data_IF_034613254949
#
_entry.id   IF_034613254949
#
_cell.length_a   1.000
_cell.length_b   1.000
_cell.length_c   1.000
_cell.angle_alpha   90.00
_cell.angle_beta   90.00
_cell.angle_gamma   90.00
#
_symmetry.space_group_name_H-M   'P 1'
#
loop_
_entity.id
_entity.type
_entity.pdbx_description
1 polymer ?
#
# COMPACT_ATOMS: atom_id res chain seq x y z
N UNK A 1 -0.93 -16.97 20.21
CA UNK A 1 -2.08 -16.65 19.64
C UNK A 1 -2.54 -16.23 18.77
N UNK A 2 -4.29 -16.04 18.69
CA UNK A 2 -4.60 -16.73 17.71
C UNK A 2 -5.04 -15.14 16.39
N UNK A 3 -4.26 -15.60 15.45
CA UNK A 3 -4.87 -14.23 14.78
C UNK A 3 -5.92 -15.38 13.86
N UNK A 4 -7.13 -14.05 13.07
CA UNK A 4 -7.91 -14.38 12.36
C UNK A 4 -7.13 -14.55 10.97
N UNK A 5 -7.77 -15.05 10.22
CA UNK A 5 -6.80 -15.22 8.50
C UNK A 5 -6.90 -13.47 8.14
N UNK A 6 -7.81 -13.08 8.37
CA UNK A 6 -7.22 -11.34 7.79
C UNK A 6 -6.52 -10.83 8.70
N UNK A 7 -5.96 -11.26 9.90
CA UNK A 7 -5.11 -10.30 10.53
C UNK A 7 -4.07 -10.90 10.02
N UNK A 8 -4.10 -12.51 9.64
CA UNK A 8 -2.23 -13.06 9.30
C UNK A 8 -1.83 -11.77 7.67
N UNK A 9 -2.80 -12.08 6.84
CA UNK A 9 -2.98 -11.15 5.66
C UNK A 9 -2.20 -10.10 5.84
N UNK A 10 -3.14 -9.55 6.53
CA UNK A 10 -2.42 -7.73 7.25
C UNK A 10 -0.93 -7.47 7.25
N UNK A 11 -0.99 -8.48 8.14
CA UNK A 11 0.80 -8.86 8.53
C UNK A 11 1.29 -9.11 7.61
N UNK A 12 1.53 -10.30 6.89
CA UNK A 12 1.76 -10.38 5.76
C UNK A 12 2.54 -9.33 4.93
N UNK A 13 1.37 -8.30 4.35
CA UNK A 13 1.45 -6.92 3.92
C UNK A 13 2.37 -6.42 4.19
N UNK A 14 2.08 -6.02 5.89
CA UNK A 14 3.06 -5.14 6.12
C UNK A 14 4.69 -5.50 6.51
N UNK A 15 5.16 -6.98 6.13
CA UNK A 15 6.34 -7.78 6.43
C UNK A 15 6.91 -7.13 5.12
N UNK A 16 6.11 -7.44 3.68
CA UNK A 16 6.52 -7.45 2.67
C UNK A 16 6.60 -5.78 2.19
N UNK A 17 6.15 -5.00 2.99
CA UNK A 17 6.48 -3.11 2.71
C UNK A 17 7.28 -3.25 3.74
N UNK A 18 7.77 -3.87 4.59
CA UNK A 18 9.07 -3.37 4.97
C UNK A 18 10.29 -4.15 4.11
N UNK A 19 10.20 -5.15 3.97
CA UNK A 19 11.19 -5.57 2.89
C UNK A 19 11.28 -4.72 1.58
N UNK A 20 10.20 -4.15 1.04
CA UNK A 20 10.26 -3.09 -0.14
C UNK A 20 10.85 -2.14 0.17
N UNK A 21 10.45 -1.72 1.42
CA UNK A 21 10.86 -0.75 1.94
C UNK A 21 13.08 -0.68 2.12
N UNK A 22 13.13 -1.29 2.62
CA UNK A 22 14.72 -1.86 2.78
C UNK A 22 15.57 -1.96 1.12
N UNK A 23 14.55 -2.35 0.58
CA UNK A 23 15.08 -2.67 -1.03
C UNK A 23 14.89 -0.91 -1.52
N UNK A 24 14.06 -0.25 -1.52
CA UNK A 24 13.78 0.78 -2.45
C UNK A 24 14.97 1.78 -1.49
N UNK A 25 15.53 2.00 -0.46
CA UNK A 25 16.39 2.21 0.33
C UNK A 25 17.90 1.67 -0.27
N UNK A 26 18.42 1.12 -0.36
CA UNK A 26 19.16 0.89 -1.22
C UNK A 26 19.46 0.95 -2.87
N UNK A 27 18.36 1.54 -3.28
CA UNK A 27 18.47 2.04 -4.73
C UNK A 27 18.30 1.11 -5.42
N UNK A 28 17.55 -0.03 -5.03
CA UNK A 28 16.80 -1.57 -6.07
C UNK A 28 15.00 -0.49 -6.51
N UNK A 29 15.13 -0.86 -7.79
CA UNK A 29 13.85 -0.43 -8.20
C UNK A 29 12.67 -1.38 -7.65
N UNK A 30 11.76 -1.50 -7.33
CA UNK A 30 10.51 -2.27 -6.65
C UNK A 30 9.57 -2.54 -8.14
N UNK A 31 9.56 -4.43 -7.82
CA UNK A 31 8.63 -5.53 -8.47
C UNK A 31 7.20 -5.25 -8.22
N UNK A 32 6.57 -5.61 -8.90
CA UNK A 32 4.74 -5.53 -9.15
C UNK A 32 4.42 -5.99 -7.17
N UNK A 33 4.67 -6.82 -6.96
CA UNK A 33 4.07 -6.88 -5.56
C UNK A 33 5.07 -5.87 -4.28
N UNK A 34 5.98 -5.65 -4.52
CA UNK A 34 7.04 -4.89 -3.23
C UNK A 34 6.05 -3.41 -3.86
N UNK A 35 5.71 -2.81 -4.77
CA UNK A 35 5.28 -2.04 -4.70
C UNK A 35 3.47 -1.87 -4.36
N UNK A 36 2.56 -2.81 -4.18
CA UNK A 36 1.49 -3.11 -4.04
C UNK A 36 1.47 -3.18 -3.15
N UNK A 37 2.45 -4.38 -2.02
CA UNK A 37 2.38 -3.92 -0.85
C UNK A 37 2.85 -2.71 -0.23
N UNK A 38 3.62 -2.09 -0.35
CA UNK A 38 4.16 -0.73 0.03
C UNK A 38 3.02 0.35 -0.05
N UNK A 39 2.48 0.54 -1.19
CA UNK A 39 1.38 1.22 -1.01
C UNK A 39 -0.14 0.67 -0.21
N UNK A 40 -0.30 -0.44 0.09
CA UNK A 40 -1.24 -0.97 0.78
C UNK A 40 -1.24 -1.10 2.14
N UNK A 41 0.31 -1.24 2.30
CA UNK A 41 0.78 -0.57 4.02
C UNK A 41 0.38 0.70 4.57
N UNK A 42 0.66 1.56 3.63
CA UNK A 42 0.53 3.31 3.59
C UNK A 42 -0.79 3.51 3.76
N UNK A 43 -1.52 2.93 3.52
CA UNK A 43 -2.99 3.33 3.37
C UNK A 43 -3.60 2.70 4.34
N UNK A 44 -3.01 1.73 4.94
CA UNK A 44 -3.83 0.67 6.24
C UNK A 44 -2.92 1.42 7.53
N UNK A 45 -1.70 1.49 7.55
CA UNK A 45 -1.23 2.88 8.53
C UNK A 45 -2.63 4.06 8.86
N UNK A 46 -2.19 5.14 7.29
CA UNK A 46 -2.81 5.82 7.37
C UNK A 46 -4.78 5.99 8.11
N UNK A 47 -4.97 5.01 8.14
CA UNK A 47 -6.36 4.58 8.16
C UNK A 47 -6.32 4.61 10.12
N UNK A 48 -5.35 4.13 10.65
CA UNK A 48 -4.71 3.68 11.90
C UNK A 48 -4.44 5.17 12.42
N UNK A 49 -3.64 5.92 11.86
CA UNK A 49 -4.03 7.40 11.98
C UNK A 49 -4.88 8.71 12.30
N UNK A 50 -5.70 8.36 11.50
CA UNK A 50 -7.40 8.65 11.46
C UNK A 50 -7.14 9.38 10.43
N UNK A 51 -6.62 9.24 9.55
CA UNK A 51 -6.98 10.45 7.74
C UNK A 51 -8.47 9.46 7.28
N UNK A 52 -9.10 10.43 6.69
CA UNK A 52 -10.27 10.15 6.17
C UNK A 52 -9.62 9.22 4.66
N UNK A 53 -10.95 8.31 3.96
CA UNK A 53 -10.91 7.48 2.55
C UNK A 53 -10.42 8.55 1.76
N UNK A 54 -11.12 9.84 1.95
CA UNK A 54 -10.84 10.83 0.62
C UNK A 54 -8.84 11.41 0.67
N UNK A 55 -8.63 11.55 1.39
CA UNK A 55 -7.15 12.10 2.39
C UNK A 55 -6.28 10.59 1.69
N UNK A 56 -6.37 9.25 2.12
CA UNK A 56 -5.89 8.31 1.83
C UNK A 56 -5.79 8.24 -0.18
N UNK A 57 -6.86 8.21 -0.29
CA UNK A 57 -7.26 8.02 -2.37
C UNK A 57 -6.50 9.11 -2.66
N UNK A 58 -5.89 9.96 -2.18
CA UNK A 58 -5.06 11.24 -2.57
C UNK A 58 -3.82 10.85 -2.67
N UNK A 59 -3.09 10.41 -0.76
CA UNK A 59 -2.08 10.15 -0.69
C UNK A 59 -1.43 8.89 -1.02
N UNK A 60 -2.52 8.08 -1.62
CA UNK A 60 -2.00 6.81 -2.28
C UNK A 60 -1.15 7.46 -3.75
N UNK A 61 -1.14 7.89 -3.96
CA UNK A 61 -0.77 8.67 -5.74
C UNK A 61 0.46 8.68 -5.52
N UNK A 62 0.92 9.60 -3.98
CA UNK A 62 2.40 9.69 -3.59
C UNK A 62 3.29 8.68 -3.18
N UNK A 63 2.91 7.46 -2.89
CA UNK A 63 3.58 7.15 -1.86
C UNK A 63 5.41 6.14 -2.44
N UNK A 64 4.67 6.38 -4.12
CA UNK A 64 5.52 5.78 -5.61
C UNK A 64 5.54 6.65 -6.26
N UNK A 65 6.70 6.83 -6.99
CA UNK A 65 6.87 7.35 -8.31
C UNK A 65 7.14 6.01 -9.69
N UNK A 66 7.70 6.79 -10.94
CA UNK A 66 7.70 6.03 -11.76
C UNK A 66 9.05 5.63 -11.42
N UNK A 67 9.94 5.97 -11.40
CA UNK A 67 11.41 6.24 -10.83
C UNK A 67 11.75 5.09 -9.77
N UNK A 68 10.50 4.90 -8.78
CA UNK A 68 10.88 3.60 -7.82
C UNK A 68 10.47 2.59 -8.20
N UNK A 69 9.95 2.42 -9.39
CA UNK A 69 9.50 0.81 -10.18
C UNK A 69 10.16 -0.18 -11.18
N UNK A 70 9.84 -0.91 -10.76
CA UNK A 70 10.68 -1.53 -12.90
C UNK A 70 9.75 -1.09 -14.00
N UNK A 71 10.44 -1.14 -14.89
CA UNK A 71 9.89 -0.90 -16.16
C UNK A 71 8.50 -1.80 -16.57
N UNK A 72 7.54 -1.05 -16.62
CA UNK A 72 6.00 -2.00 -17.04
C UNK A 72 5.16 -2.11 -15.52
N UNK A 73 5.70 -1.82 -14.53
CA UNK A 73 5.09 -1.87 -12.90
C UNK A 73 3.70 -0.78 -12.75
N UNK A 74 4.19 0.46 -13.43
CA UNK A 74 3.32 1.35 -12.99
C UNK A 74 1.90 0.90 -13.83
N UNK A 75 2.34 0.47 -15.45
CA UNK A 75 1.32 0.50 -16.25
C UNK A 75 0.67 -1.04 -15.97
N UNK A 76 1.16 -1.99 -14.97
CA UNK A 76 0.41 -2.83 -14.46
C UNK A 76 -1.02 -2.35 -13.53
N UNK A 77 -0.21 -1.71 -12.62
CA UNK A 77 -1.44 -1.44 -11.32
C UNK A 77 -2.39 -0.53 -12.02
N UNK A 78 -3.57 -0.15 -12.09
CA UNK A 78 -4.35 0.10 -12.57
C UNK A 78 -4.89 0.76 -11.13
N UNK A 79 -5.56 -0.09 -10.17
CA UNK A 79 -5.80 0.31 -8.96
C UNK A 79 -5.30 -0.48 -7.81
N UNK A 80 -5.13 -0.22 -6.80
CA UNK A 80 -4.81 -1.00 -5.61
C UNK A 80 -6.37 -0.18 -4.63
N UNK A 81 -6.98 -1.68 -4.43
CA UNK A 81 -8.02 -1.53 -3.28
C UNK A 81 -8.07 -2.32 -2.14
N UNK A 82 -8.30 -1.51 -1.02
CA UNK A 82 -7.63 -1.76 0.33
C UNK A 82 -9.16 -2.13 1.23
N UNK A 83 -8.90 -2.66 2.02
CA UNK A 83 -10.17 -2.98 2.68
C UNK A 83 -9.60 -2.17 4.39
N UNK A 84 -9.55 -1.49 4.88
CA UNK A 84 -8.81 -0.97 5.77
C UNK A 84 -9.95 -0.28 6.81
N UNK A 85 -9.50 -0.44 8.71
CA UNK A 85 -9.83 -0.20 9.65
C UNK A 85 -9.55 1.42 10.32
N UNK A 86 -10.90 1.98 9.88
CA UNK A 86 -11.04 3.66 10.39
C UNK A 86 -11.54 3.71 11.89
N UNK A 87 -11.60 4.99 12.63
CA UNK A 87 -12.24 5.09 14.05
C UNK A 87 -13.62 4.66 13.77
N UNK A 88 -14.38 4.85 12.60
CA UNK A 88 -15.41 4.44 12.72
C UNK A 88 -15.88 3.31 11.87
N UNK A 89 -15.34 2.54 11.73
CA UNK A 89 -15.12 1.14 11.12
C UNK A 89 -14.47 0.90 9.97
N UNK A 90 -15.01 -0.34 9.74
CA UNK A 90 -14.26 -0.84 8.50
C UNK A 90 -14.45 -0.40 7.24
N UNK A 91 -13.37 0.41 5.95
CA UNK A 91 -14.41 0.79 4.96
C UNK A 91 -13.14 0.52 3.89
N UNK A 92 -14.18 0.42 2.34
CA UNK A 92 -12.63 0.45 1.42
C UNK A 92 -12.43 1.15 0.91
N UNK A 93 -10.89 1.55 0.34
CA UNK A 93 -10.19 2.32 -0.03
C UNK A 93 -9.51 2.69 -1.38
N UNK A 94 -10.45 3.00 -2.52
CA UNK A 94 -9.60 2.54 -3.82
C UNK A 94 -8.83 3.49 -4.46
N UNK A 95 -7.40 3.52 -4.74
CA UNK A 95 -6.67 4.17 -4.89
C UNK A 95 -6.46 4.06 -6.62
N UNK A 96 -7.23 5.09 -7.41
CA UNK A 96 -7.03 4.84 -8.97
C UNK A 96 -5.18 5.64 -9.50
N UNK A 97 -4.73 4.57 -10.15
CA UNK A 97 -3.54 4.92 -10.86
C UNK A 97 -2.38 5.26 -9.79
N UNK A 98 -1.90 4.34 -9.00
CA UNK A 98 -1.56 4.79 -8.03
C UNK A 98 0.39 5.18 -8.04
N UNK A 99 0.30 5.03 -9.18
CA UNK A 99 1.83 5.19 -9.96
C UNK A 99 1.95 6.12 -11.54
N UNK A 100 1.94 7.13 -11.33
CA UNK A 100 1.45 7.93 -12.83
C UNK A 100 3.00 7.81 -12.90
#
# INVERSE_FOLDING_TARGET
MDLTPREKDKLLIFTAALLAERRKARGLKLNHPEAVALITAAILEGARDGKTVAQLMSEGKTVLSRDDVMNGVAEMIHDIQVEATFPDGTKLVTVHQPIA
#
